data_IF_524214496399
#
_entry.id   IF_524214496399
#
_cell.length_a   1.000
_cell.length_b   1.000
_cell.length_c   1.000
_cell.angle_alpha   90.00
_cell.angle_beta   90.00
_cell.angle_gamma   90.00
#
_symmetry.space_group_name_H-M   'P 1'
#
loop_
_entity.id
_entity.type
_entity.pdbx_description
1 polymer ?
#
# COMPACT_ATOMS: atom_id res chain seq x y z
N UNK A 1 -14.25 23.12 -7.91
CA UNK A 1 -14.41 22.49 -8.33
C UNK A 1 -14.59 21.58 -7.73
N UNK A 2 -14.19 21.99 -7.98
CA UNK A 2 -14.53 20.90 -7.33
C UNK A 2 -14.64 19.20 -7.65
N UNK A 3 -14.88 19.66 -7.82
CA UNK A 3 -15.44 18.31 -8.21
C UNK A 3 -14.50 17.26 -8.14
N UNK A 4 -13.63 17.51 -7.85
CA UNK A 4 -12.81 16.28 -8.00
C UNK A 4 -12.96 15.49 -6.74
N UNK A 5 -13.80 16.41 -5.72
CA UNK A 5 -14.25 15.54 -4.91
C UNK A 5 -14.72 14.97 -5.04
N UNK A 6 -15.51 15.52 -5.71
CA UNK A 6 -16.59 14.49 -5.64
C UNK A 6 -16.71 13.04 -6.02
N UNK A 7 -15.46 13.37 -6.74
CA UNK A 7 -15.65 11.63 -7.91
C UNK A 7 -14.77 11.72 -6.80
N UNK A 8 -15.49 9.93 -6.38
CA UNK A 8 -13.97 9.28 -5.80
C UNK A 8 -13.30 9.33 -5.59
N UNK A 9 -12.27 8.54 -5.24
CA UNK A 9 -11.16 8.84 -4.70
C UNK A 9 -10.45 7.69 -5.34
N UNK A 10 -9.53 7.82 -6.34
CA UNK A 10 -9.51 6.62 -7.22
C UNK A 10 -8.54 5.50 -6.08
N UNK A 11 -7.50 6.17 -5.17
CA UNK A 11 -7.09 5.25 -4.41
C UNK A 11 -8.17 4.84 -3.16
N UNK A 12 -9.05 4.83 -3.48
CA UNK A 12 -10.32 4.09 -2.32
C UNK A 12 -10.45 2.49 -3.03
N UNK A 13 -10.56 2.90 -4.26
CA UNK A 13 -11.06 1.68 -5.00
C UNK A 13 -10.01 0.31 -4.92
N UNK A 14 -8.72 0.75 -4.23
CA UNK A 14 -7.74 -0.54 -3.94
C UNK A 14 -8.67 -0.81 -2.49
N UNK A 15 -9.01 -2.22 -2.23
CA UNK A 15 -9.37 -2.98 -1.40
C UNK A 15 -8.49 -2.59 0.30
N UNK A 16 -9.04 -2.06 1.23
CA UNK A 16 -8.44 -2.09 2.60
C UNK A 16 -8.20 -0.38 2.88
N UNK A 17 -8.47 0.64 1.45
CA UNK A 17 -7.96 1.95 1.47
C UNK A 17 -9.16 2.97 1.82
N UNK A 18 -9.06 3.30 2.98
CA UNK A 18 -10.11 4.22 2.86
C UNK A 18 -9.90 5.63 2.42
N UNK A 19 -10.62 6.28 3.51
CA UNK A 19 -10.64 7.60 2.76
C UNK A 19 -9.09 8.27 3.76
N UNK A 20 -8.84 7.53 5.23
CA UNK A 20 -7.57 7.75 5.80
C UNK A 20 -6.34 7.68 5.23
N UNK A 21 -6.17 6.44 4.69
CA UNK A 21 -5.05 5.90 4.24
C UNK A 21 -4.89 6.66 2.91
N UNK A 22 -6.49 6.67 1.90
CA UNK A 22 -6.04 7.42 0.72
C UNK A 22 -5.23 8.67 0.98
N UNK A 23 -5.44 9.56 1.92
CA UNK A 23 -4.85 11.00 2.53
C UNK A 23 -3.91 10.40 2.66
N UNK A 24 -3.14 9.34 3.13
CA UNK A 24 -1.82 9.02 4.10
C UNK A 24 -0.74 8.92 2.53
N UNK A 25 -1.41 8.03 1.78
CA UNK A 25 -0.65 7.60 0.40
C UNK A 25 -0.80 9.15 -0.23
N UNK A 26 -1.28 10.38 0.00
CA UNK A 26 -1.14 11.32 -1.16
C UNK A 26 0.15 11.94 -0.15
N UNK A 27 0.24 12.07 0.96
CA UNK A 27 1.29 12.37 1.53
C UNK A 27 2.58 12.26 1.09
N UNK A 28 2.79 10.93 0.96
CA UNK A 28 3.65 9.86 -0.16
C UNK A 28 3.81 10.17 -1.48
N UNK A 29 3.25 10.86 -1.47
CA UNK A 29 3.40 11.43 -3.41
C UNK A 29 2.70 10.41 -3.93
N UNK A 30 1.80 9.61 -3.84
CA UNK A 30 1.20 9.02 -4.22
C UNK A 30 -0.51 9.26 -4.54
N UNK A 31 -0.53 9.73 -6.09
CA UNK A 31 -2.04 10.39 -6.29
C UNK A 31 -2.66 9.45 -7.30
N UNK A 32 -2.26 8.29 -7.55
CA UNK A 32 -3.49 7.62 -8.24
C UNK A 32 -2.71 6.27 -8.33
N UNK A 33 -3.55 4.93 -8.23
CA UNK A 33 -3.58 3.70 -8.32
C UNK A 33 -2.03 3.40 -9.38
N UNK A 34 -1.44 3.64 -10.13
CA UNK A 34 -0.49 3.25 -11.09
C UNK A 34 1.25 3.92 -10.60
N UNK A 35 0.99 5.38 -9.41
CA UNK A 35 1.89 5.43 -8.33
C UNK A 35 2.16 4.10 -7.82
N UNK A 36 1.78 3.43 -7.26
CA UNK A 36 2.02 2.55 -6.37
C UNK A 36 2.85 1.26 -7.30
N UNK A 37 3.05 1.18 -8.72
CA UNK A 37 3.25 0.02 -9.24
C UNK A 37 5.21 0.24 -9.00
N UNK A 38 5.50 -0.68 -8.54
CA UNK A 38 6.91 -0.76 -8.16
C UNK A 38 7.49 -0.01 -6.51
N UNK A 39 6.26 0.38 -5.78
CA UNK A 39 7.21 1.21 -4.64
C UNK A 39 7.47 0.36 -4.00
N UNK A 40 8.24 0.13 -2.67
CA UNK A 40 8.73 -0.27 -1.72
C UNK A 40 7.75 0.20 -0.60
N UNK A 41 6.84 -0.87 0.14
CA UNK A 41 5.49 -0.98 1.24
C UNK A 41 6.78 -0.60 2.41
N UNK A 42 7.57 -1.31 2.91
CA UNK A 42 8.40 -0.99 3.88
C UNK A 42 9.16 0.77 3.78
N UNK A 43 9.24 1.12 2.85
CA UNK A 43 10.18 2.56 2.52
C UNK A 43 8.70 3.25 2.79
N UNK A 44 7.69 2.73 2.03
CA UNK A 44 6.40 4.10 2.17
C UNK A 44 6.42 3.95 3.66
N UNK A 45 5.93 2.78 4.33
CA UNK A 45 5.58 3.02 6.52
C UNK A 45 6.95 3.36 6.68
N UNK A 46 7.85 3.29 6.39
CA UNK A 46 9.45 4.46 7.63
C UNK A 46 9.19 5.81 7.11
N UNK A 47 8.47 6.84 5.48
CA UNK A 47 8.27 7.71 5.06
C UNK A 47 7.35 8.31 5.82
N UNK A 48 6.29 7.23 6.16
CA UNK A 48 5.33 7.96 6.52
C UNK A 48 5.31 8.45 8.16
N UNK A 49 6.05 7.15 8.33
CA UNK A 49 6.78 7.42 10.18
C UNK A 49 7.12 8.78 10.28
N UNK A 50 7.98 8.71 9.65
CA UNK A 50 8.88 9.98 9.70
C UNK A 50 7.95 11.67 9.34
N UNK A 51 7.22 11.54 8.58
CA UNK A 51 6.30 12.55 8.34
C UNK A 51 4.98 12.46 9.07
N UNK A 52 4.35 11.83 9.94
CA UNK A 52 4.13 12.08 11.19
C UNK A 52 4.55 12.27 12.39
N UNK A 53 6.05 12.27 12.44
CA UNK A 53 6.59 12.32 13.99
C UNK A 53 6.44 11.26 14.55
N UNK A 54 5.56 10.11 14.40
CA UNK A 54 5.23 9.35 15.34
C UNK A 54 5.18 7.78 15.09
N UNK A 55 4.96 6.87 15.77
CA UNK A 55 5.03 5.44 14.98
C UNK A 55 3.26 5.35 14.55
N UNK A 56 3.94 4.80 13.65
CA UNK A 56 2.59 4.13 12.97
C UNK A 56 1.94 2.75 12.78
N UNK A 57 0.82 2.73 13.06
CA UNK A 57 0.57 1.45 13.13
C UNK A 57 0.73 0.33 11.97
N UNK A 58 1.12 -0.72 12.70
CA UNK A 58 1.64 -1.96 11.55
C UNK A 58 0.51 -2.24 10.26
N UNK A 59 -0.53 -2.19 10.93
CA UNK A 59 -1.42 -2.63 9.91
C UNK A 59 -1.61 -1.43 8.44
N UNK A 60 -1.14 -0.46 8.89
CA UNK A 60 -1.08 0.60 7.74
C UNK A 60 0.29 -0.39 6.68
N UNK A 61 1.19 -0.58 7.30
CA UNK A 61 2.25 -1.19 6.20
C UNK A 61 1.43 -2.38 5.34
N UNK A 62 0.72 -3.39 6.63
CA UNK A 62 0.32 -4.72 5.49
C UNK A 62 -0.53 -3.80 5.05
N UNK A 63 -1.29 -3.16 4.73
CA UNK A 63 -2.39 -2.09 3.68
C UNK A 63 -1.29 -1.81 2.63
N UNK A 64 -0.10 -0.85 2.80
CA UNK A 64 0.94 -1.07 1.55
C UNK A 64 1.10 -2.12 1.06
N UNK A 65 1.60 -3.12 1.80
CA UNK A 65 1.48 -4.41 0.91
C UNK A 65 1.04 -4.78 0.11
N UNK A 66 -0.30 -4.44 0.78
CA UNK A 66 -1.91 -5.03 -0.27
C UNK A 66 -1.72 -4.31 -1.41
N UNK A 67 -1.28 -2.98 -0.98
CA UNK A 67 -1.82 -1.56 -2.01
C UNK A 67 -0.92 -1.87 -3.32
N UNK A 68 0.07 -2.11 -2.93
CA UNK A 68 1.23 -2.43 -4.09
C UNK A 68 1.13 -3.66 -4.91
N UNK A 69 0.60 -5.06 -3.80
CA UNK A 69 0.43 -6.15 -4.97
C UNK A 69 -0.89 -5.49 -5.92
N UNK A 70 -1.48 -5.28 -5.52
CA UNK A 70 -2.90 -5.05 -6.36
C UNK A 70 -2.90 -3.93 -7.03
N UNK A 71 -1.83 -2.73 -7.09
CA UNK A 71 -2.12 -1.99 -8.15
C UNK A 71 -0.84 -2.51 -9.52
N UNK A 72 0.24 -3.40 -8.82
CA UNK A 72 1.22 -3.81 -9.90
C UNK A 72 0.54 -5.42 -10.54
N UNK A 73 -0.66 -5.93 -10.10
CA UNK A 73 -1.25 -6.95 -10.62
C UNK A 73 -2.54 -7.39 -11.12
N UNK A 74 -2.37 -7.37 -12.48
CA UNK A 74 -3.72 -7.36 -13.55
C UNK A 74 -4.90 -7.79 -13.32
N UNK A 75 -4.81 -9.28 -12.65
CA UNK A 75 -5.98 -9.79 -11.99
C UNK A 75 -5.57 -10.39 -10.69
N UNK A 76 -5.23 -9.76 -9.75
CA UNK A 76 -5.04 -9.73 -8.12
C UNK A 76 -6.11 -10.79 -7.72
N UNK A 77 -5.56 -11.44 -7.23
CA UNK A 77 -6.07 -12.77 -6.08
C UNK A 77 -7.15 -12.30 -4.92
N UNK A 78 -7.83 -12.28 -5.08
CA UNK A 78 -8.84 -11.86 -3.85
C UNK A 78 -8.55 -11.99 -2.38
N UNK A 79 -8.03 -13.62 -2.44
CA UNK A 79 -7.48 -13.83 -1.08
C UNK A 79 -6.07 -12.69 -0.63
N UNK A 80 -5.40 -12.08 -1.56
CA UNK A 80 -4.54 -11.31 -1.38
C UNK A 80 -4.73 -9.87 -1.47
N UNK A 81 -6.00 -9.44 -1.59
CA UNK A 81 -6.10 -8.21 -2.10
C UNK A 81 -7.01 -8.12 -0.36
N UNK A 82 -6.93 -8.86 0.50
CA UNK A 82 -7.03 -8.59 1.72
C UNK A 82 -5.78 -8.36 2.24
N UNK A 83 -6.37 -6.98 3.23
CA UNK A 83 -4.57 -6.54 3.80
C UNK A 83 -4.04 -7.34 4.55
N UNK A 84 -4.75 -8.42 5.83
CA UNK A 84 -4.56 -9.21 6.54
C UNK A 84 -4.04 -10.39 6.02
N UNK A 85 -4.25 -10.50 4.40
CA UNK A 85 -3.22 -11.60 4.17
C UNK A 85 -1.61 -11.12 3.91
N UNK A 86 -1.45 -9.80 4.20
CA UNK A 86 0.22 -9.19 4.22
C UNK A 86 0.90 -8.69 5.44
N UNK A 87 0.27 -9.35 6.38
CA UNK A 87 1.23 -9.41 8.09
C UNK A 87 1.98 -9.91 7.57
N UNK A 88 3.47 -10.09 9.16
CA UNK A 88 3.91 -10.98 9.23
C UNK A 88 3.24 -12.15 9.20
N UNK A 89 4.06 -12.99 8.55
CA UNK A 89 3.80 -14.45 9.02
C UNK A 89 2.63 -14.52 8.26
N UNK A 90 1.58 -14.02 7.22
CA UNK A 90 0.23 -14.41 6.90
C UNK A 90 0.67 -15.03 5.76
N UNK A 91 -0.53 -15.07 5.03
CA UNK A 91 -0.62 -15.95 3.18
C UNK A 91 0.21 -15.01 2.76
N UNK A 92 0.51 -14.33 2.32
CA UNK A 92 1.25 -13.42 1.17
C UNK A 92 3.04 -13.96 1.56
N UNK A 93 3.29 -13.65 2.72
CA UNK A 93 4.72 -14.52 3.10
C UNK A 93 4.63 -15.97 2.79
N UNK A 94 4.23 -16.84 3.58
CA UNK A 94 4.24 -18.42 3.34
C UNK A 94 4.25 -18.34 1.66
N UNK A 95 3.61 -17.77 0.44
CA UNK A 95 3.70 -17.86 -0.68
C UNK A 95 4.70 -17.64 -1.49
N UNK A 96 5.57 -16.64 -0.70
CA UNK A 96 6.87 -16.43 -0.84
C UNK A 96 7.12 -14.51 -1.63
N UNK A 97 6.06 -14.11 -1.59
CA UNK A 97 5.07 -12.75 -2.36
C UNK A 97 5.50 -11.59 -1.57
N UNK A 98 5.84 -11.48 -0.68
CA UNK A 98 6.82 -10.20 0.34
C UNK A 98 7.74 -9.59 -0.90
N UNK A 99 7.16 -8.52 -0.81
CA UNK A 99 7.98 -7.04 -1.89
C UNK A 99 9.13 -6.41 -1.69
N UNK A 100 9.86 -7.00 -0.94
CA UNK A 100 11.05 -6.43 0.08
C UNK A 100 12.25 -6.99 -0.83
N UNK A 101 11.82 -7.66 -1.38
CA UNK A 101 12.92 -8.42 -2.04
C UNK A 101 14.04 -7.22 -2.92
N UNK A 102 13.49 -6.01 -3.70
CA UNK A 102 13.98 -5.42 -4.81
C UNK A 102 15.45 -5.13 -3.81
N UNK A 103 15.03 -4.70 -2.35
CA UNK A 103 16.15 -4.23 -1.82
C UNK A 103 17.22 -4.78 -1.41
N UNK A 104 16.64 -5.86 -2.07
CA UNK A 104 18.20 -7.09 -0.87
C UNK A 104 18.86 -7.05 -2.69
N UNK A 105 18.40 -6.94 -3.04
CA UNK A 105 19.19 -6.84 -4.74
C UNK A 105 20.01 -6.04 -4.91
N UNK A 106 19.65 -4.55 -3.65
CA UNK A 106 20.68 -3.76 -4.38
C UNK A 106 21.95 -3.88 -3.47
N UNK A 107 21.94 -4.65 -2.69
CA UNK A 107 23.10 -4.86 -2.29
C UNK A 107 24.36 -5.17 -2.90
#
# INVERSE_FOLDING_TARGET
MTPARRRHDELQKIPGVGPSLAADLRLLGVTCVADLCDRDPEGMYADLEELMGAHVDRCVLYVFRSAVYWAGTSAPDPELSLWWSWKDGGEAERRGLMPQARRAATT
#
